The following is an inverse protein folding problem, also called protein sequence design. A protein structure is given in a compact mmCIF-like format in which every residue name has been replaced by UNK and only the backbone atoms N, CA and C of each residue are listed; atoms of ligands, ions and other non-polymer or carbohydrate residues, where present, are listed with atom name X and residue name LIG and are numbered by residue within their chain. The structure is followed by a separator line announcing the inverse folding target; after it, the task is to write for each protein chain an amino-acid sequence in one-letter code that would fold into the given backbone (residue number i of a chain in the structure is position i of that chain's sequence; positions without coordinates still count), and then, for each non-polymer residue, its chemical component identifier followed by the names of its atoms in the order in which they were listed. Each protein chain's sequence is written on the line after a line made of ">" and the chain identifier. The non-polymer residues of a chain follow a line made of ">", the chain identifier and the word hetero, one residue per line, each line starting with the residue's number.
data_IF_516135324356
#
_entry.id   IF_516135324356
#
_cell.length_a   1.000
_cell.length_b   1.000
_cell.length_c   1.000
_cell.angle_alpha   90.00
_cell.angle_beta   90.00
_cell.angle_gamma   90.00
#
_symmetry.space_group_name_H-M   'P 1'
#
loop_
_entity.id
_entity.type
_entity.pdbx_description
1 polymer ?
#
# COMPACT_ATOMS: atom_id res chain seq x y z
N UNK A 1 -7.53 13.90 0.34
CA UNK A 1 -5.91 14.25 0.17
C UNK A 1 -5.46 14.44 -0.54
N UNK A 2 -4.21 15.73 -0.26
CA UNK A 2 -3.49 16.15 -1.40
C UNK A 2 -2.54 14.91 -1.87
N UNK A 3 -2.18 14.43 -3.05
CA UNK A 3 -1.07 14.01 -3.74
C UNK A 3 0.48 13.74 -2.72
N UNK A 4 0.92 12.73 -2.50
CA UNK A 4 2.24 12.71 -2.02
C UNK A 4 3.73 13.61 -2.86
N UNK A 5 4.13 14.65 -2.46
CA UNK A 5 5.75 14.93 -2.98
C UNK A 5 6.60 13.85 -2.35
N UNK A 6 7.59 14.71 -2.63
CA UNK A 6 9.40 13.89 -2.54
C UNK A 6 9.69 14.48 -1.45
N UNK A 7 9.03 15.20 0.04
CA UNK A 7 9.26 15.60 0.99
C UNK A 7 8.47 15.27 2.00
N UNK A 8 7.29 14.46 1.81
CA UNK A 8 6.71 14.10 2.69
C UNK A 8 7.70 12.52 3.16
N UNK A 9 7.02 12.49 4.47
CA UNK A 9 7.14 11.15 4.74
C UNK A 9 6.43 10.13 4.97
N UNK A 10 6.73 8.83 4.08
CA UNK A 10 5.69 8.10 3.50
C UNK A 10 5.00 7.58 4.55
N UNK A 11 5.83 7.00 5.66
CA UNK A 11 4.41 6.74 6.82
C UNK A 11 3.55 7.02 7.35
N UNK A 12 4.16 8.26 7.61
CA UNK A 12 3.50 9.66 7.95
C UNK A 12 1.94 10.03 7.47
N UNK A 13 2.56 10.05 5.78
CA UNK A 13 1.85 10.13 5.00
C UNK A 13 0.81 8.40 4.86
N UNK A 14 1.01 7.60 4.66
CA UNK A 14 -0.05 6.47 4.91
C UNK A 14 -0.77 6.65 5.54
N UNK A 15 -0.50 6.74 7.12
CA UNK A 15 -1.18 6.79 8.15
C UNK A 15 -1.87 8.02 8.06
N UNK A 16 -1.68 9.35 7.88
CA UNK A 16 -2.90 10.28 7.32
C UNK A 16 -3.78 9.95 6.17
N UNK A 17 -3.90 9.33 5.48
CA UNK A 17 -4.20 8.87 4.35
C UNK A 17 -5.34 7.59 5.17
N UNK A 18 -5.24 6.98 5.78
CA UNK A 18 -5.46 5.90 6.75
C UNK A 18 -6.78 6.71 7.58
N UNK A 19 -6.28 7.87 8.78
CA UNK A 19 -7.19 8.47 9.35
C UNK A 19 -8.36 9.58 8.49
N UNK A 20 -7.90 10.27 6.71
CA UNK A 20 -8.51 10.69 5.94
C UNK A 20 -9.92 9.73 6.04
N UNK A 21 -9.48 8.47 5.04
CA UNK A 21 -10.32 7.03 4.96
C UNK A 21 -11.01 6.55 5.57
N UNK A 22 -10.62 6.91 6.93
CA UNK A 22 -11.75 6.33 8.31
C UNK A 22 -13.08 7.52 8.24
N UNK A 23 -12.41 8.48 8.68
CA UNK A 23 -13.54 9.82 8.69
C UNK A 23 -14.30 10.04 7.45
N UNK A 24 -13.96 9.92 6.35
CA UNK A 24 -14.73 10.12 4.91
C UNK A 24 -15.42 8.91 5.00
N UNK A 25 -15.63 7.87 5.66
CA UNK A 25 -16.16 6.44 5.73
C UNK A 25 -15.81 5.79 4.00
N UNK A 26 -14.64 6.24 3.53
CA UNK A 26 -14.10 5.19 2.22
C UNK A 26 -14.04 3.72 2.63
N UNK A 27 -14.65 3.33 1.57
CA UNK A 27 -14.89 1.31 1.79
C UNK A 27 -13.50 0.83 1.86
N UNK A 28 -13.10 -0.10 2.52
CA UNK A 28 -11.46 -0.57 2.82
C UNK A 28 -11.20 -1.42 1.11
N UNK A 29 -12.29 -1.71 0.61
CA UNK A 29 -11.44 -2.60 -0.96
C UNK A 29 -11.08 -1.46 -1.82
N UNK A 30 -11.49 0.25 -1.53
CA UNK A 30 -11.05 1.15 -2.47
C UNK A 30 -9.81 2.12 -2.02
N UNK A 31 -9.17 1.79 -0.54
CA UNK A 31 -8.04 1.92 -0.07
C UNK A 31 -6.82 1.80 -1.45
N UNK A 32 -6.79 0.73 -1.48
CA UNK A 32 -5.51 0.06 -2.19
C UNK A 32 -5.14 1.02 -3.42
N UNK A 33 -6.52 1.59 -4.04
CA UNK A 33 -6.83 1.59 -5.43
C UNK A 33 -6.10 3.36 -5.52
N UNK A 34 -7.32 4.10 -4.14
CA UNK A 34 -6.52 5.63 -3.88
C UNK A 34 -5.71 5.88 -3.34
N UNK A 35 -5.03 5.15 -2.75
CA UNK A 35 -3.39 5.20 -2.17
C UNK A 35 -2.38 5.05 -3.67
N UNK A 36 -3.13 4.26 -4.47
CA UNK A 36 -1.88 4.08 -5.98
C UNK A 36 -1.81 5.16 -6.66
N UNK A 37 -3.11 5.80 -6.27
CA UNK A 37 -3.28 7.12 -7.49
C UNK A 37 -2.68 8.57 -6.40
N UNK A 38 -2.35 8.40 -5.29
CA UNK A 38 -1.83 9.45 -4.43
C UNK A 38 -0.31 9.31 -3.91
N UNK A 39 0.30 7.72 -4.23
CA UNK A 39 1.70 8.05 -3.58
C UNK A 39 2.54 8.25 -5.42
N UNK A 40 3.87 8.56 -5.61
CA UNK A 40 4.65 9.09 -6.24
C UNK A 40 6.21 8.00 -5.99
N UNK A 41 6.96 8.77 -7.35
CA UNK A 41 7.96 7.99 -7.57
C UNK A 41 8.11 6.22 -7.69
N UNK A 42 9.42 6.00 -6.57
CA UNK A 42 9.28 4.43 -6.22
C UNK A 42 8.21 4.04 -5.37
N UNK A 43 6.98 4.82 -4.28
CA UNK A 43 6.31 4.36 -4.29
C UNK A 43 4.87 3.75 -4.89
N UNK A 44 4.83 4.57 -6.30
CA UNK A 44 4.04 4.30 -7.01
C UNK A 44 4.48 3.23 -8.23
N UNK A 45 5.77 2.89 -8.40
CA UNK A 45 6.69 2.02 -9.00
C UNK A 45 6.21 0.35 -8.37
N UNK A 46 5.80 0.62 -6.77
CA UNK A 46 5.43 -0.27 -6.17
C UNK A 46 4.49 -0.43 -6.05
N UNK A 47 3.25 0.07 -6.06
CA UNK A 47 1.94 -0.29 -6.64
C UNK A 47 1.43 -0.81 -8.19
N UNK A 48 2.35 0.17 -8.81
CA UNK A 48 2.63 -0.29 -10.03
C UNK A 48 2.89 -1.71 -10.57
N UNK A 49 3.42 -2.14 -9.74
CA UNK A 49 3.84 -3.55 -10.07
C UNK A 49 3.00 -4.87 -9.33
N UNK A 50 2.43 -4.85 -8.69
CA UNK A 50 1.08 -5.28 -7.89
C UNK A 50 0.20 -6.00 -9.31
N UNK A 51 -0.35 -6.97 -9.39
CA UNK A 51 -1.65 -7.68 -10.04
C UNK A 51 -2.64 -7.02 -9.37
N UNK A 52 -3.55 -6.87 -10.03
CA UNK A 52 -4.98 -6.55 -10.16
C UNK A 52 -5.98 -6.75 -9.29
N UNK A 53 -5.60 -7.89 -8.78
CA UNK A 53 -6.34 -8.82 -7.75
C UNK A 53 -5.44 -8.32 -6.56
N UNK A 54 -4.07 -8.23 -6.31
CA UNK A 54 -3.60 -7.63 -4.94
C UNK A 54 -3.63 -6.06 -4.85
N UNK A 55 -3.83 -5.47 -6.07
CA UNK A 55 -4.30 -4.05 -5.87
C UNK A 55 -5.43 -3.86 -5.17
N UNK A 56 -6.34 -4.90 -5.15
CA UNK A 56 -7.68 -4.74 -4.62
C UNK A 56 -7.74 -4.76 -3.19
N UNK A 57 -6.90 -5.51 -2.31
CA UNK A 57 -5.91 -6.12 -0.93
C UNK A 57 -5.03 -4.51 -0.57
N UNK A 58 -5.70 -3.56 0.44
CA UNK A 58 -5.09 -2.35 0.88
C UNK A 58 -3.80 -3.05 1.60
N UNK A 59 -3.70 -4.23 2.69
CA UNK A 59 -2.54 -4.53 3.55
C UNK A 59 -1.74 -4.74 2.46
N UNK A 60 -1.73 -5.50 1.29
CA UNK A 60 -1.03 -5.72 -0.06
C UNK A 60 -0.13 -4.51 -0.72
N UNK A 61 -1.35 -3.62 -0.70
CA UNK A 61 -1.10 -2.01 -1.55
C UNK A 61 -0.16 -1.75 -0.61
N UNK A 62 -0.60 -1.15 1.15
CA UNK A 62 0.33 -0.58 1.92
C UNK A 62 1.79 -1.19 2.12
N UNK A 63 2.29 -2.23 2.20
CA UNK A 63 3.60 -2.69 2.44
C UNK A 63 3.93 -2.84 1.20
N UNK A 64 3.66 -3.65 0.26
CA UNK A 64 4.57 -3.43 -1.10
C UNK A 64 5.16 -1.65 -1.44
N UNK A 65 3.98 -1.20 -0.75
CA UNK A 65 4.78 0.45 -0.88
C UNK A 65 6.16 0.38 0.15
N UNK A 66 6.07 0.17 1.35
CA UNK A 66 6.27 0.34 2.61
C UNK A 66 8.04 -0.12 1.93
N UNK A 67 8.00 -1.75 1.96
CA UNK A 67 8.97 -2.17 1.11
C UNK A 67 9.72 -1.76 0.35
N UNK A 68 9.24 -1.05 -1.22
CA UNK A 68 10.07 -0.69 -2.11
C UNK A 68 10.60 0.88 -1.71
N UNK A 69 10.19 0.97 -0.50
CA UNK A 69 11.31 2.46 -0.03
C UNK A 69 12.11 2.10 1.19
N UNK A 70 12.21 0.60 1.57
CA UNK A 70 13.28 0.58 2.49
C UNK A 70 12.50 0.64 3.86
N UNK A 71 11.85 1.62 4.35
CA UNK A 71 10.82 1.31 5.60
C UNK A 71 10.69 0.24 6.73
N UNK A 72 10.86 -0.85 6.21
CA UNK A 72 10.71 -1.86 7.59
C UNK A 72 10.92 -3.17 6.99
N UNK A 73 12.50 -3.67 6.80
CA UNK A 73 12.04 -5.09 6.26
C UNK A 73 11.79 -6.31 7.64
N UNK A 74 12.06 -6.25 8.50
CA UNK A 74 11.67 -6.66 9.66
C UNK A 74 10.55 -7.57 10.05
N UNK A 75 9.21 -6.43 9.22
CA UNK A 75 7.87 -6.76 10.21
C UNK A 75 7.67 -7.50 9.05
N UNK A 76 7.68 -7.00 8.00
CA UNK A 76 7.09 -6.97 6.40
C UNK A 76 7.19 -8.44 5.87
N UNK A 77 8.91 -9.01 6.10
CA UNK A 77 8.77 -10.25 5.20
C UNK A 77 8.34 -11.77 5.67
N UNK A 78 7.85 -11.60 6.95
CA UNK A 78 6.81 -12.48 6.78
C UNK A 78 5.45 -12.91 6.85
N UNK A 79 4.91 -11.38 6.50
CA UNK A 79 3.03 -11.17 5.93
C UNK A 79 3.11 -11.61 4.38
N UNK A 80 4.19 -11.58 3.52
CA UNK A 80 4.47 -11.75 2.21
C UNK A 80 4.46 -12.61 1.75
N UNK A 81 5.43 -13.68 2.68
CA UNK A 81 5.42 -14.91 2.50
C UNK A 81 4.77 -15.91 3.04
N UNK A 82 3.45 -15.47 3.70
CA UNK A 82 2.53 -15.99 3.90
C UNK A 82 1.17 -16.67 3.09
N UNK A 83 1.06 -15.56 1.72
CA UNK A 83 0.32 -15.36 0.92
C UNK A 83 0.79 -16.25 -0.29
N UNK A 84 1.67 -17.61 -0.64
CA UNK A 84 1.54 -18.14 -1.19
C UNK A 84 -0.04 -18.78 -1.95
N UNK A 85 -0.21 -19.05 -3.22
CA UNK A 85 -1.41 -20.05 -3.36
C UNK A 85 -1.52 -20.79 -3.18
N UNK A 86 -2.45 -22.01 -1.99
CA UNK A 86 -2.19 -23.41 -2.54
C UNK A 86 -2.83 -23.63 -3.49
N UNK A 87 -1.85 -24.14 -4.03
CA UNK A 87 -2.31 -24.83 -5.80
C UNK A 87 -2.67 -25.82 -5.12
N UNK A 88 -4.27 -25.96 -6.26
CA UNK A 88 -5.36 -26.72 -5.43
C UNK A 88 -4.74 -28.22 -6.17
N UNK A 89 -4.95 -29.11 -5.43
CA UNK A 89 -5.18 -30.65 -5.70
C UNK A 89 -6.45 -30.89 -5.62
#
# INVERSE_FOLDING_TARGET
>A
MPRMTKDDDPEAYIEAFEQTAIQTGLDRSQWGHQLGGLVIDEAQAAYRALFREEAQDYEVVKAAILYRLEISPESYRQAFRAHKPRESK
#
